data_IF_151821513645
#
_entry.id   IF_151821513645
#
_cell.length_a   1.000
_cell.length_b   1.000
_cell.length_c   1.000
_cell.angle_alpha   90.00
_cell.angle_beta   90.00
_cell.angle_gamma   90.00
#
_symmetry.space_group_name_H-M   'P 1'
#
loop_
_entity.id
_entity.type
_entity.pdbx_description
1 polymer ?
#
# COMPACT_ATOMS: atom_id res chain seq x y z
N UNK A 1 31.48 -26.04 10.49
CA UNK A 1 31.91 -27.88 10.61
C UNK A 1 33.16 -28.08 10.40
N UNK A 2 33.65 -28.24 12.01
CA UNK A 2 34.92 -28.45 11.99
C UNK A 2 35.72 -29.69 11.89
N UNK A 3 34.78 -30.87 11.24
CA UNK A 3 35.09 -32.05 10.77
C UNK A 3 36.34 -32.07 9.82
N UNK A 4 36.39 -30.54 8.87
CA UNK A 4 36.93 -30.75 7.73
C UNK A 4 38.55 -30.50 8.11
N UNK A 5 38.64 -29.76 9.71
CA UNK A 5 40.00 -29.75 10.08
C UNK A 5 41.27 -30.85 10.26
N UNK A 6 40.90 -31.91 10.62
CA UNK A 6 41.86 -33.38 10.27
C UNK A 6 41.99 -33.36 8.75
N UNK A 7 42.13 -32.77 7.89
CA UNK A 7 42.55 -32.66 6.21
C UNK A 7 43.58 -31.73 6.39
N UNK A 8 43.54 -30.86 7.22
CA UNK A 8 44.68 -29.98 6.80
C UNK A 8 45.66 -29.58 8.31
N UNK A 9 46.27 -30.68 9.18
CA UNK A 9 46.78 -30.90 10.02
C UNK A 9 47.69 -29.75 10.19
N UNK A 10 49.06 -29.80 9.19
CA UNK A 10 50.32 -28.90 8.73
C UNK A 10 49.76 -26.89 8.72
N UNK A 11 48.62 -27.01 8.25
CA UNK A 11 48.25 -25.68 8.86
C UNK A 11 47.80 -25.49 10.03
N UNK A 12 47.23 -26.00 10.43
CA UNK A 12 46.93 -25.66 12.15
C UNK A 12 48.23 -26.20 13.28
N UNK A 13 49.23 -26.68 12.92
CA UNK A 13 50.39 -26.52 13.75
C UNK A 13 51.36 -25.24 13.19
N UNK A 14 51.33 -24.65 12.27
CA UNK A 14 52.01 -23.01 11.82
C UNK A 14 51.30 -22.63 12.23
N UNK A 15 49.77 -22.47 12.49
CA UNK A 15 49.07 -21.55 13.15
C UNK A 15 49.20 -21.11 14.50
N UNK A 16 49.32 -22.36 15.29
CA UNK A 16 50.21 -22.45 16.68
C UNK A 16 51.24 -21.95 16.86
N UNK A 17 51.95 -22.67 16.29
CA UNK A 17 53.65 -22.02 15.90
C UNK A 17 53.58 -20.48 15.73
N UNK A 18 52.83 -19.56 15.24
CA UNK A 18 52.89 -18.57 15.53
C UNK A 18 52.90 -17.84 17.06
N UNK A 19 54.10 -16.46 17.05
CA UNK A 19 53.44 -15.79 17.85
C UNK A 19 51.76 -14.83 18.01
N UNK A 20 52.03 -14.18 18.86
CA UNK A 20 50.57 -13.39 19.55
C UNK A 20 50.40 -12.27 18.52
N UNK A 21 51.45 -11.63 18.34
CA UNK A 21 51.56 -10.64 16.87
C UNK A 21 50.87 -11.54 15.33
N UNK A 22 51.77 -12.63 15.21
CA UNK A 22 51.83 -13.29 14.22
C UNK A 22 50.04 -14.01 13.96
N UNK A 23 50.04 -14.13 15.08
CA UNK A 23 48.06 -14.72 15.18
C UNK A 23 47.61 -13.84 14.57
N UNK A 24 47.61 -12.39 15.34
CA UNK A 24 47.17 -11.16 14.77
C UNK A 24 47.14 -10.73 13.49
N UNK A 25 48.25 -10.46 13.18
CA UNK A 25 47.98 -10.21 11.71
C UNK A 25 47.52 -11.08 10.91
N UNK A 26 47.53 -12.57 11.05
CA UNK A 26 47.29 -13.93 10.59
C UNK A 26 45.32 -13.97 10.10
N UNK A 27 44.85 -13.44 11.32
CA UNK A 27 43.11 -13.35 11.25
C UNK A 27 42.80 -11.80 10.64
N UNK A 28 43.66 -10.99 10.65
CA UNK A 28 43.54 -9.79 10.20
C UNK A 28 43.09 -10.10 8.08
N UNK A 29 44.02 -10.92 7.71
CA UNK A 29 44.55 -11.02 6.14
C UNK A 29 43.14 -12.43 6.09
N UNK A 30 42.97 -13.37 7.22
CA UNK A 30 41.68 -14.19 7.05
C UNK A 30 40.37 -13.67 6.58
N UNK A 31 40.06 -12.63 7.56
CA UNK A 31 39.04 -11.61 7.79
C UNK A 31 38.88 -11.00 6.29
N UNK A 32 39.83 -10.22 5.64
CA UNK A 32 40.05 -9.36 4.39
C UNK A 32 40.19 -10.55 3.24
N UNK A 33 40.57 -11.56 3.42
CA UNK A 33 39.83 -12.63 2.57
C UNK A 33 39.13 -13.29 1.97
N UNK A 34 38.28 -13.64 3.70
CA UNK A 34 37.05 -13.77 3.68
C UNK A 34 36.03 -12.96 3.00
N UNK A 35 36.28 -11.57 3.02
CA UNK A 35 35.30 -10.19 2.55
C UNK A 35 35.27 -10.12 1.44
N UNK A 36 36.50 -10.33 0.98
CA UNK A 36 37.27 -10.25 -0.24
C UNK A 36 36.47 -11.33 -1.49
N UNK A 37 36.35 -12.54 -1.06
CA UNK A 37 35.50 -13.21 -1.49
C UNK A 37 34.39 -13.84 -1.27
N UNK A 38 33.76 -13.19 -0.44
CA UNK A 38 32.29 -12.77 -0.30
C UNK A 38 31.62 -12.00 -1.41
N UNK A 39 30.60 -12.99 -1.81
CA UNK A 39 29.12 -12.52 -3.05
C UNK A 39 28.43 -11.27 -2.39
N UNK A 40 28.92 -10.27 -2.85
CA UNK A 40 27.93 -8.59 -2.93
C UNK A 40 27.21 -9.39 -3.20
N UNK A 41 25.85 -8.76 -1.74
CA UNK A 41 24.50 -8.80 -1.99
C UNK A 41 23.84 -8.35 -3.26
N UNK A 42 22.66 -9.33 -3.97
CA UNK A 42 22.31 -8.97 -4.99
C UNK A 42 21.58 -8.06 -4.97
N UNK A 43 21.59 -7.38 -5.71
CA UNK A 43 20.95 -5.70 -5.75
C UNK A 43 19.55 -6.11 -6.72
N UNK A 44 18.68 -5.66 -5.96
CA UNK A 44 17.16 -5.64 -7.20
C UNK A 44 16.97 -5.03 -8.30
N UNK A 45 16.76 -5.72 -9.54
CA UNK A 45 17.05 -4.81 -10.87
C UNK A 45 16.07 -3.54 -10.96
N UNK A 46 16.07 -3.01 -11.89
CA UNK A 46 15.25 -2.24 -12.58
C UNK A 46 15.69 -1.09 -11.38
N UNK A 47 16.08 -0.59 -10.34
CA UNK A 47 15.69 1.43 -9.94
C UNK A 47 16.20 1.88 -10.78
N UNK A 48 16.24 3.29 -10.48
CA UNK A 48 14.69 3.65 -10.14
C UNK A 48 13.53 3.53 -10.50
N UNK A 49 12.28 3.01 -10.20
CA UNK A 49 11.37 3.17 -10.93
C UNK A 49 10.39 4.18 -10.41
N UNK A 50 9.51 4.96 -11.22
CA UNK A 50 8.59 5.78 -10.98
C UNK A 50 7.61 5.12 -10.36
N UNK A 51 7.45 6.56 -8.85
CA UNK A 51 6.30 5.79 -7.81
C UNK A 51 4.99 6.40 -8.38
N UNK A 52 4.29 5.92 -8.44
CA UNK A 52 2.75 6.27 -9.42
C UNK A 52 2.20 6.53 -7.88
N UNK A 53 1.87 5.78 -7.01
CA UNK A 53 1.08 5.66 -6.04
C UNK A 53 1.05 7.57 -4.82
N UNK A 54 1.95 8.56 -4.84
CA UNK A 54 2.28 9.54 -4.19
C UNK A 54 1.32 10.09 -4.90
N UNK A 55 1.44 10.06 -6.82
CA UNK A 55 1.05 10.89 -7.70
C UNK A 55 -0.14 10.81 -7.34
N UNK A 56 -0.82 9.81 -7.54
CA UNK A 56 -2.68 9.01 -7.45
C UNK A 56 -3.29 10.41 -6.10
N UNK A 57 -2.18 9.69 -4.94
CA UNK A 57 -2.68 10.61 -3.30
C UNK A 57 -2.77 12.20 -3.67
N UNK A 58 -1.33 12.43 -4.33
CA UNK A 58 -1.77 14.32 -4.72
C UNK A 58 -2.51 15.39 -5.31
N UNK A 59 -2.46 14.26 -6.99
CA UNK A 59 -2.39 15.29 -7.61
C UNK A 59 -4.05 14.70 -9.12
N UNK A 60 -4.18 13.37 -8.95
CA UNK A 60 -5.50 12.08 -9.23
C UNK A 60 -6.22 13.45 -8.95
N UNK A 61 -7.61 13.71 -10.34
CA UNK A 61 -8.68 14.47 -9.93
C UNK A 61 -9.60 13.50 -9.61
N UNK A 62 -10.17 13.59 -7.98
CA UNK A 62 -11.20 12.92 -7.63
C UNK A 62 -12.48 13.82 -7.24
N UNK A 63 -12.72 14.83 -7.76
CA UNK A 63 -13.81 15.65 -7.15
C UNK A 63 -15.23 16.06 -8.50
N UNK A 64 -15.93 15.89 -8.79
CA UNK A 64 -16.75 16.92 -9.69
C UNK A 64 -16.50 16.29 -10.63
N UNK A 65 -16.71 14.63 -11.01
CA UNK A 65 -16.50 13.66 -12.07
C UNK A 65 -17.89 13.12 -12.36
N UNK A 66 -18.52 13.54 -13.93
CA UNK A 66 -19.89 12.87 -13.79
C UNK A 66 -19.70 11.27 -13.98
N UNK A 67 -20.62 10.43 -13.35
CA UNK A 67 -20.89 9.33 -13.48
C UNK A 67 -19.96 7.93 -12.12
N UNK A 68 -19.25 9.26 -11.34
CA UNK A 68 -18.33 8.95 -9.97
C UNK A 68 -19.34 9.11 -9.33
N UNK A 69 -19.49 8.86 -8.08
CA UNK A 69 -20.22 8.79 -6.49
C UNK A 69 -18.38 9.61 -6.14
N UNK A 70 -19.11 10.60 -5.10
CA UNK A 70 -18.42 11.65 -3.82
C UNK A 70 -17.89 10.69 -3.39
N UNK A 71 -16.24 11.01 -3.01
CA UNK A 71 -15.78 9.90 -2.01
C UNK A 71 -15.28 8.78 -2.51
N UNK A 72 -15.31 8.51 -3.89
CA UNK A 72 -15.22 7.04 -4.47
C UNK A 72 -13.73 6.75 -4.34
N UNK A 73 -13.37 7.27 -4.93
CA UNK A 73 -11.70 7.07 -4.83
C UNK A 73 -10.40 7.48 -4.46
N UNK A 74 -11.30 8.32 -3.21
CA UNK A 74 -10.36 8.41 -1.86
C UNK A 74 -10.70 7.16 -0.68
N UNK A 75 -11.74 6.86 -1.02
CA UNK A 75 -12.21 5.28 0.13
C UNK A 75 -11.29 4.37 -0.88
N UNK A 76 -10.94 4.27 -2.14
CA UNK A 76 -10.44 3.34 -2.95
C UNK A 76 -8.67 3.45 -2.62
N UNK A 77 -8.36 4.68 -2.64
CA UNK A 77 -6.66 5.47 -1.99
C UNK A 77 -6.65 4.68 -0.61
N UNK A 78 -7.48 4.82 0.34
CA UNK A 78 -7.62 4.35 1.74
C UNK A 78 -7.44 3.06 1.76
N UNK A 79 -8.13 2.31 0.92
CA UNK A 79 -8.21 0.78 0.71
C UNK A 79 -7.01 0.47 0.42
N UNK A 80 -6.84 0.82 -0.53
CA UNK A 80 -4.96 0.55 -0.85
C UNK A 80 -3.86 1.07 -0.46
N UNK A 81 -4.07 1.98 0.52
CA UNK A 81 -2.68 2.30 1.54
C UNK A 81 -3.50 1.58 2.66
N UNK A 82 -4.12 0.99 3.31
CA UNK A 82 -4.66 0.44 4.59
C UNK A 82 -4.17 -1.31 4.41
N UNK A 83 -4.26 -2.14 2.82
CA UNK A 83 -3.62 -3.27 2.59
C UNK A 83 -2.34 -3.25 2.36
N UNK A 84 -1.79 -2.70 2.19
CA UNK A 84 -0.43 -2.11 1.57
C UNK A 84 0.72 -1.97 2.82
N UNK A 85 -0.12 -1.12 4.20
CA UNK A 85 0.44 -1.13 5.39
C UNK A 85 0.10 -2.35 6.53
N UNK A 86 -1.27 -2.57 6.51
CA UNK A 86 -1.75 -3.83 7.24
C UNK A 86 -1.84 -4.69 6.72
N UNK A 87 -0.79 -5.51 5.95
CA UNK A 87 -0.90 -6.82 5.46
C UNK A 87 -1.69 -8.26 5.78
N UNK A 88 -1.11 -8.17 7.60
CA UNK A 88 -1.53 -8.72 8.51
C UNK A 88 -3.00 -8.74 8.92
N UNK A 89 -3.88 -7.92 8.46
CA UNK A 89 -5.47 -7.72 8.87
C UNK A 89 -6.23 -8.23 7.89
N UNK A 90 -7.17 -8.77 7.88
CA UNK A 90 -7.96 -8.92 7.17
C UNK A 90 -9.38 -7.58 6.89
N UNK A 91 -9.10 -7.10 5.53
CA UNK A 91 -9.86 -5.79 4.96
C UNK A 91 -11.16 -5.96 4.34
N UNK A 92 -12.22 -5.48 4.99
CA UNK A 92 -13.61 -6.02 4.33
C UNK A 92 -14.16 -4.31 3.93
N UNK A 93 -14.29 -3.77 2.87
CA UNK A 93 -14.61 -2.65 2.26
C UNK A 93 -16.05 -3.06 1.42
N UNK A 94 -17.04 -2.13 1.46
CA UNK A 94 -17.82 -2.07 0.34
C UNK A 94 -17.99 -0.66 -0.53
N UNK A 95 -18.66 -0.36 -1.49
CA UNK A 95 -19.46 0.34 -2.28
C UNK A 95 -19.69 2.05 -1.67
N UNK A 96 -19.33 2.85 -1.95
CA UNK A 96 -19.80 3.75 -1.17
C UNK A 96 -21.18 4.04 -1.71
N UNK A 97 -21.68 4.84 -0.32
CA UNK A 97 -23.47 5.48 -0.16
C UNK A 97 -24.02 3.79 -0.13
N UNK A 98 -23.64 2.30 -0.16
CA UNK A 98 -24.47 1.73 0.45
C UNK A 98 -24.67 1.18 2.01
N UNK A 99 -23.98 2.57 2.62
CA UNK A 99 -23.69 2.81 4.24
C UNK A 99 -23.37 1.34 5.13
N UNK A 100 -22.44 1.58 5.73
CA UNK A 100 -21.57 0.68 6.60
C UNK A 100 -22.80 0.51 7.83
N UNK A 101 -23.69 1.37 8.39
CA UNK A 101 -24.71 1.05 9.46
C UNK A 101 -25.54 -0.54 8.81
N UNK A 102 -25.63 -0.63 7.90
CA UNK A 102 -26.77 -1.66 7.16
C UNK A 102 -26.46 -2.85 7.34
N UNK A 103 -25.04 -2.89 6.78
CA UNK A 103 -24.02 -3.94 6.75
C UNK A 103 -23.70 -4.35 8.53
N UNK A 104 -23.67 -3.51 9.09
CA UNK A 104 -23.11 -3.49 10.51
C UNK A 104 -21.34 -3.60 11.07
N UNK A 105 -21.24 -2.72 9.52
CA UNK A 105 -19.94 -1.92 9.55
C UNK A 105 -19.47 -1.50 10.74
N UNK A 106 -18.31 -0.68 11.32
CA UNK A 106 -17.81 0.75 12.09
C UNK A 106 -17.82 1.33 11.19
N UNK A 107 -16.63 1.53 10.32
CA UNK A 107 -16.58 2.21 9.04
C UNK A 107 -16.55 2.05 7.90
N UNK A 108 -15.79 3.22 6.81
CA UNK A 108 -15.95 2.65 5.33
C UNK A 108 -15.53 1.18 5.38
N UNK A 109 -14.10 1.24 5.61
CA UNK A 109 -13.07 0.30 5.85
C UNK A 109 -12.71 -0.53 7.19
N UNK A 110 -13.19 -2.05 7.60
CA UNK A 110 -12.92 -2.64 8.68
C UNK A 110 -11.61 -3.72 8.58
N UNK A 111 -11.09 -3.91 9.17
CA UNK A 111 -9.71 -4.57 9.29
C UNK A 111 -9.84 -5.33 10.43
N UNK A 112 -9.70 -6.45 10.24
CA UNK A 112 -10.02 -7.66 11.06
C UNK A 112 -8.93 -8.67 11.58
N UNK A 113 -8.49 -8.69 12.74
CA UNK A 113 -7.48 -9.75 13.29
C UNK A 113 -8.02 -10.69 13.90
N UNK A 114 -8.34 -12.10 13.21
CA UNK A 114 -8.96 -13.08 13.47
C UNK A 114 -10.65 -13.03 13.10
N UNK A 115 -11.36 -12.99 14.24
CA UNK A 115 -12.74 -13.17 13.74
C UNK A 115 -12.83 -11.03 14.63
N UNK A 116 -12.11 -10.62 14.75
CA UNK A 116 -13.09 -9.24 15.38
C UNK A 116 -12.25 -8.23 14.62
N UNK A 117 -12.72 -7.24 14.74
CA UNK A 117 -12.16 -5.93 14.29
C UNK A 117 -11.63 -5.08 15.15
N UNK A 118 -10.25 -5.09 14.71
CA UNK A 118 -9.01 -4.76 15.53
C UNK A 118 -9.12 -3.34 14.95
N UNK A 119 -8.58 -2.48 13.28
CA UNK A 119 -8.96 -1.16 13.18
C UNK A 119 -10.07 -0.98 12.25
N UNK A 120 -10.87 0.13 12.42
CA UNK A 120 -11.51 0.74 11.58
C UNK A 120 -11.00 2.06 10.94
N UNK A 121 -11.39 2.27 9.13
CA UNK A 121 -11.05 3.48 8.83
C UNK A 121 -12.29 4.02 8.53
N UNK A 122 -12.84 5.30 8.54
CA UNK A 122 -13.81 6.12 7.99
C UNK A 122 -12.62 7.14 7.23
N UNK A 123 -13.49 7.42 5.65
CA UNK A 123 -12.88 8.05 5.38
C UNK A 123 -13.71 9.36 4.55
N UNK A 124 -13.02 10.47 4.65
CA UNK A 124 -13.89 11.69 4.27
C UNK A 124 -13.04 12.63 2.84
N UNK A 125 -13.34 12.80 1.93
CA UNK A 125 -13.08 13.54 0.87
C UNK A 125 -12.94 15.21 1.11
N UNK A 126 -12.65 15.29 2.32
CA UNK A 126 -13.29 16.92 2.51
C UNK A 126 -12.51 17.72 3.76
N UNK A 127 -12.40 18.66 3.70
CA UNK A 127 -11.77 19.21 4.86
C UNK A 127 -12.79 18.99 6.48
N UNK A 128 -11.75 19.04 7.35
CA UNK A 128 -12.73 18.57 8.51
C UNK A 128 -12.67 20.44 9.36
N UNK A 129 -14.04 20.31 9.88
CA UNK A 129 -13.73 21.64 10.82
C UNK A 129 -14.72 21.65 11.43
N UNK A 130 -14.45 22.70 13.06
CA UNK A 130 -15.40 22.85 13.71
C UNK A 130 -16.74 22.82 13.65
N UNK A 131 -17.38 23.34 12.15
CA UNK A 131 -18.62 23.37 12.21
C UNK A 131 -19.06 21.94 11.60
N UNK A 132 -18.15 21.16 11.19
CA UNK A 132 -18.70 19.80 10.45
C UNK A 132 -17.94 18.56 11.29
N UNK A 133 -17.14 18.28 12.19
CA UNK A 133 -16.51 17.55 12.68
C UNK A 133 -17.25 16.56 13.46
N UNK A 134 -18.45 17.21 14.38
CA UNK A 134 -19.26 16.36 14.83
C UNK A 134 -20.36 15.75 14.10
N UNK A 135 -20.79 16.72 12.90
CA UNK A 135 -21.38 15.25 11.77
C UNK A 135 -20.81 14.35 11.04
N UNK A 136 -19.93 14.67 10.41
CA UNK A 136 -18.77 13.78 9.69
C UNK A 136 -18.17 12.56 10.78
N UNK A 137 -17.82 13.22 11.61
CA UNK A 137 -17.17 11.76 12.92
C UNK A 137 -17.72 11.30 14.31
N UNK A 138 -18.39 12.32 14.59
CA UNK A 138 -19.04 11.80 15.61
C UNK A 138 -19.45 11.03 15.88
N UNK A 139 -20.13 10.16 15.20
CA UNK A 139 -20.85 8.49 14.52
C UNK A 139 -19.90 7.48 15.01
N UNK A 140 -18.66 7.76 14.49
CA UNK A 140 -17.09 6.98 13.73
C UNK A 140 -17.10 6.71 15.57
N UNK A 141 -16.54 8.02 15.85
CA UNK A 141 -16.43 8.22 17.05
C UNK A 141 -16.67 7.24 18.31
N UNK A 142 -18.11 7.25 18.50
CA UNK A 142 -18.83 6.69 19.14
C UNK A 142 -18.98 5.02 19.03
N UNK A 143 -19.37 4.38 17.64
CA UNK A 143 -18.62 3.02 17.43
C UNK A 143 -17.40 2.55 17.77
N UNK A 144 -16.65 3.51 17.41
CA UNK A 144 -14.93 3.24 17.96
C UNK A 144 -15.12 2.64 19.65
N UNK A 145 -15.74 4.08 19.90
CA UNK A 145 -15.51 3.75 21.75
C UNK A 145 -16.41 2.53 21.98
N UNK A 146 -17.47 2.36 21.42
CA UNK A 146 -18.15 1.33 21.83
C UNK A 146 -17.63 -0.25 21.33
N UNK A 147 -16.57 -0.18 20.27
CA UNK A 147 -15.95 -1.26 20.12
C UNK A 147 -14.81 -1.85 21.08
N UNK A 148 -14.30 -0.76 21.44
CA UNK A 148 -12.58 -0.86 22.03
C UNK A 148 -11.98 -0.97 20.91
N UNK A 149 -11.90 -0.21 19.81
CA UNK A 149 -11.57 -0.67 19.16
C UNK A 149 -10.28 0.36 18.53
N UNK A 150 -9.21 0.57 17.62
CA UNK A 150 -8.30 1.81 16.95
C UNK A 150 -9.40 2.25 15.97
N UNK A 151 -9.35 3.43 15.57
CA UNK A 151 -10.67 3.91 14.36
C UNK A 151 -9.40 4.90 13.49
N UNK A 152 -9.46 5.00 12.59
CA UNK A 152 -8.67 6.16 11.52
C UNK A 152 -9.45 7.03 11.14
N UNK A 153 -9.78 7.95 10.95
CA UNK A 153 -10.30 8.89 10.07
C UNK A 153 -9.36 9.59 9.20
N UNK A 154 -9.74 9.19 7.79
CA UNK A 154 -8.15 9.58 6.94
C UNK A 154 -9.65 10.39 6.19
N UNK A 155 -8.94 12.02 6.52
CA UNK A 155 -9.87 13.07 6.11
C UNK A 155 -8.66 13.94 4.83
N UNK A 156 -9.43 14.49 3.85
CA UNK A 156 -8.63 15.34 3.16
C UNK A 156 -7.71 16.07 3.76
N UNK A 157 -8.02 17.09 5.04
CA UNK A 157 -8.00 18.17 5.84
C UNK A 157 -8.51 18.33 7.00
N UNK A 158 -7.78 18.47 7.56
CA UNK A 158 -7.90 19.42 9.37
C UNK A 158 -7.73 19.98 9.85
N UNK A 159 -8.70 21.06 10.78
CA UNK A 159 -8.00 22.52 11.09
C UNK A 159 -8.29 21.80 12.69
N UNK A 160 -7.04 23.02 13.27
CA UNK A 160 -6.46 22.23 14.62
C UNK A 160 -7.72 22.72 15.64
N UNK A 161 -8.84 23.64 15.50
CA UNK A 161 -10.22 23.49 16.51
C UNK A 161 -10.80 22.35 16.00
N UNK A 162 -10.70 21.53 15.09
CA UNK A 162 -11.94 20.19 14.68
C UNK A 162 -10.86 19.40 15.64
N UNK A 163 -9.79 19.06 15.46
CA UNK A 163 -8.69 18.49 16.08
C UNK A 163 -8.96 17.95 17.04
N UNK A 164 -8.95 19.44 18.02
CA UNK A 164 -9.48 19.42 19.48
C UNK A 164 -10.69 18.71 20.07
N UNK A 165 -12.00 19.17 19.08
CA UNK A 165 -13.29 18.61 19.03
C UNK A 165 -13.23 17.13 19.06
N UNK A 166 -12.37 16.44 18.62
CA UNK A 166 -12.49 14.68 18.43
C UNK A 166 -11.96 14.08 19.91
N UNK A 167 -12.82 13.87 20.62
CA UNK A 167 -12.65 13.72 21.74
C UNK A 167 -12.28 12.44 22.15
N UNK A 168 -11.95 11.45 21.75
CA UNK A 168 -11.42 10.15 21.24
C UNK A 168 -10.13 9.77 21.14
N UNK A 169 -9.55 9.58 22.07
CA UNK A 169 -7.83 9.46 22.39
C UNK A 169 -7.84 8.01 20.78
N UNK A 170 -8.54 7.49 21.18
CA UNK A 170 -8.59 5.74 20.27
C UNK A 170 -8.93 6.36 18.44
N UNK A 171 -9.26 7.47 18.44
CA UNK A 171 -9.84 7.55 16.46
C UNK A 171 -8.40 8.82 16.40
N UNK A 172 -7.25 8.14 15.59
CA UNK A 172 -6.51 8.55 15.28
C UNK A 172 -7.03 9.67 13.54
N UNK A 173 -6.74 11.38 13.66
CA UNK A 173 -7.00 11.70 12.26
C UNK A 173 -5.78 11.46 11.87
N UNK A 174 -6.02 11.09 10.25
CA UNK A 174 -4.74 11.24 9.38
C UNK A 174 -5.58 12.08 8.02
N UNK A 175 -4.36 13.05 7.85
CA UNK A 175 -4.71 13.60 6.80
C UNK A 175 -4.37 13.47 5.59
N UNK A 176 -4.59 13.28 4.33
CA UNK A 176 -3.95 13.71 3.10
C UNK A 176 -2.29 13.79 2.60
N UNK A 177 -1.98 14.81 3.33
CA UNK A 177 -0.61 15.28 3.50
C UNK A 177 -0.33 14.27 4.63
N UNK A 178 0.28 13.64 5.68
CA UNK A 178 0.41 12.60 6.43
C UNK A 178 0.19 11.25 5.65
N UNK A 179 -0.75 10.75 5.16
CA UNK A 179 -0.88 10.05 4.01
C UNK A 179 0.15 9.85 2.83
N UNK A 180 0.48 10.76 2.46
CA UNK A 180 1.33 11.36 1.33
C UNK A 180 2.92 11.35 1.77
N UNK A 181 2.97 11.75 2.72
CA UNK A 181 4.82 11.69 3.09
C UNK A 181 4.67 10.08 3.80
N UNK A 182 3.82 9.18 4.43
CA UNK A 182 3.89 8.64 4.69
C UNK A 182 4.03 6.89 3.60
N UNK A 183 3.41 7.78 2.37
CA UNK A 183 3.69 6.66 1.16
C UNK A 183 4.87 6.61 0.39
N UNK A 184 5.30 7.90 0.19
CA UNK A 184 6.57 8.39 0.00
C UNK A 184 7.77 7.74 0.15
N UNK A 185 7.79 7.21 1.70
CA UNK A 185 8.76 6.64 2.16
C UNK A 185 8.61 5.12 1.97
N UNK A 186 7.81 4.55 1.59
CA UNK A 186 7.41 2.99 1.17
C UNK A 186 8.89 2.85 -0.06
N UNK A 187 8.83 1.74 -0.25
CA UNK A 187 9.65 0.83 -1.32
C UNK A 187 8.61 0.98 -2.65
N UNK A 188 9.16 0.72 -3.38
CA UNK A 188 8.33 0.48 -4.89
C UNK A 188 7.02 -0.94 -4.77
N UNK A 189 7.58 -2.15 -4.31
CA UNK A 189 6.61 -2.88 -4.09
C UNK A 189 5.42 -2.51 -3.35
N UNK A 190 5.58 -2.04 -2.17
CA UNK A 190 4.64 -1.74 -1.03
C UNK A 190 3.67 -0.74 -1.71
N UNK A 191 4.17 0.77 -2.37
CA UNK A 191 3.35 1.21 -2.90
C UNK A 191 2.76 0.82 -4.77
N UNK A 192 3.46 -0.32 -5.29
CA UNK A 192 2.82 -1.07 -6.54
C UNK A 192 1.90 -2.10 -6.03
N UNK A 193 1.89 -2.31 -4.90
CA UNK A 193 0.73 -3.34 -4.46
C UNK A 193 -0.36 -2.45 -3.74
N UNK A 194 -0.35 -0.81 -3.44
CA UNK A 194 -1.49 -0.02 -2.86
C UNK A 194 -2.06 0.16 -4.37
N UNK A 195 -1.33 0.57 -5.49
CA UNK A 195 -1.51 1.10 -6.96
C UNK A 195 -2.39 -0.70 -7.25
N UNK A 196 -2.68 -1.24 -7.33
CA UNK A 196 -3.11 -2.55 -7.72
C UNK A 196 -4.56 -2.37 -6.77
N UNK A 197 -4.50 -2.36 -5.65
CA UNK A 197 -5.55 -2.36 -4.99
C UNK A 197 -6.82 -1.56 -4.89
N UNK A 198 -6.01 -0.23 -5.27
CA UNK A 198 -7.44 0.56 -5.61
C UNK A 198 -7.43 0.62 -6.75
N UNK A 199 -6.92 0.32 -7.84
CA UNK A 199 -7.71 -0.56 -8.76
C UNK A 199 -8.77 -1.99 -9.01
N UNK A 200 -7.78 -2.79 -8.04
CA UNK A 200 -9.24 -3.58 -7.61
C UNK A 200 -10.27 -3.06 -7.04
N UNK A 201 -10.42 -2.24 -6.18
CA UNK A 201 -11.45 -1.45 -5.26
C UNK A 201 -12.44 -1.06 -6.37
N UNK A 202 -11.97 -0.39 -7.23
CA UNK A 202 -12.72 0.65 -8.61
C UNK A 202 -13.53 -0.62 -9.53
N UNK A 203 -12.99 -1.82 -9.37
CA UNK A 203 -12.77 -2.32 -10.62
C UNK A 203 -13.83 -3.27 -10.34
N UNK A 204 -13.66 -4.26 -9.11
CA UNK A 204 -15.07 -4.98 -8.35
C UNK A 204 -15.71 -4.56 -7.30
N UNK A 205 -14.89 -3.70 -6.15
CA UNK A 205 -15.75 -3.19 -5.46
C UNK A 205 -16.72 -2.30 -6.11
N UNK A 206 -16.76 -1.07 -6.05
CA UNK A 206 -17.17 -0.50 -6.64
C UNK A 206 -17.88 -0.70 -8.11
N UNK A 207 -17.43 -1.54 -8.88
CA UNK A 207 -18.01 -1.71 -10.43
C UNK A 207 -17.77 -0.58 -11.09
N UNK A 208 -17.16 0.26 -11.25
CA UNK A 208 -17.13 1.75 -11.92
C UNK A 208 -15.80 1.66 -12.88
N UNK A 209 -16.05 1.21 -14.23
CA UNK A 209 -14.99 0.73 -15.20
C UNK A 209 -14.71 2.42 -15.72
N UNK A 210 -15.53 3.36 -16.02
CA UNK A 210 -15.23 4.84 -16.36
C UNK A 210 -14.27 5.01 -15.15
N UNK A 211 -14.11 4.92 -13.96
CA UNK A 211 -12.91 5.11 -12.70
C UNK A 211 -11.96 4.31 -12.93
N UNK A 212 -11.96 3.37 -13.52
CA UNK A 212 -10.47 2.45 -13.78
C UNK A 212 -9.97 3.18 -14.93
N UNK A 213 -10.67 2.94 -16.41
CA UNK A 213 -9.99 3.69 -17.43
C UNK A 213 -9.50 5.18 -16.87
N UNK A 214 -9.74 5.69 -16.49
CA UNK A 214 -9.51 7.07 -16.38
C UNK A 214 -8.18 7.15 -15.36
N UNK A 215 -8.16 6.23 -14.29
CA UNK A 215 -6.92 6.14 -13.28
C UNK A 215 -5.80 5.12 -13.98
N UNK A 216 -6.39 4.70 -15.03
CA UNK A 216 -5.27 3.52 -15.81
C UNK A 216 -4.83 4.55 -16.97
N UNK A 217 -5.36 5.73 -17.49
CA UNK A 217 -4.63 6.69 -18.24
C UNK A 217 -4.12 7.44 -17.15
N UNK A 218 -4.09 7.84 -15.82
CA UNK A 218 -3.37 8.69 -15.24
C UNK A 218 -1.93 7.98 -15.00
N UNK A 219 -1.93 6.80 -14.96
CA UNK A 219 -0.90 5.81 -14.69
C UNK A 219 0.04 5.74 -16.12
N UNK A 220 -0.72 5.73 -17.24
CA UNK A 220 0.17 6.08 -18.00
C UNK A 220 0.96 7.00 -18.73
N UNK A 221 -0.17 8.06 -18.48
CA UNK A 221 0.71 9.69 -18.16
C UNK A 221 2.24 9.56 -17.80
N UNK A 222 2.15 8.75 -16.60
CA UNK A 222 3.11 9.05 -15.33
C UNK A 222 4.12 7.81 -15.47
N UNK A 223 3.82 6.34 -16.01
CA UNK A 223 4.27 5.35 -16.41
C UNK A 223 4.09 4.37 -17.55
N UNK A 224 4.16 4.59 -19.07
CA UNK A 224 3.73 3.89 -19.90
C UNK A 224 4.01 2.52 -19.82
N UNK A 225 4.68 1.97 -19.48
CA UNK A 225 5.63 0.88 -19.27
C UNK A 225 5.11 0.06 -18.05
N UNK A 226 3.78 0.75 -16.79
CA UNK A 226 3.53 0.12 -16.09
C UNK A 226 2.88 -1.13 -16.28
N UNK A 227 3.14 -2.65 -15.64
CA UNK A 227 1.97 -3.91 -15.88
C UNK A 227 0.84 -3.50 -15.79
N UNK A 228 0.09 -2.31 -15.18
CA UNK A 228 -1.41 -2.53 -15.20
C UNK A 228 -1.74 -1.69 -16.01
N UNK A 229 -1.15 -0.64 -16.79
CA UNK A 229 -2.01 -0.41 -18.22
C UNK A 229 -1.31 -1.66 -19.27
N UNK A 230 -0.19 -2.30 -18.96
CA UNK A 230 -0.08 -3.92 -20.49
C UNK A 230 -0.88 -4.61 -20.00
N UNK A 231 -1.33 -4.66 -19.01
CA UNK A 231 -2.04 -5.52 -18.67
C UNK A 231 -3.37 -5.85 -19.51
N UNK A 232 -4.61 -4.06 -19.25
CA UNK A 232 -5.45 -3.87 -19.84
C UNK A 232 -5.65 -3.58 -21.19
N UNK A 233 -4.52 -3.54 -21.87
CA UNK A 233 -4.49 -2.69 -22.94
C UNK A 233 -4.26 -4.68 -23.80
N UNK A 234 -3.89 -5.27 -23.27
CA UNK A 234 -3.63 -6.46 -24.11
C UNK A 234 -4.86 -7.46 -24.20
N UNK A 235 -5.73 -6.85 -22.88
CA UNK A 235 -7.04 -7.64 -22.98
C UNK A 235 -8.30 -7.27 -24.28
N UNK A 236 -8.31 -5.81 -24.27
CA UNK A 236 -8.79 -5.16 -24.87
C UNK A 236 -8.61 -4.99 -26.53
N UNK A 237 -7.43 -5.29 -26.78
CA UNK A 237 -7.28 -6.03 -28.50
C UNK A 237 -7.50 -7.02 -28.35
N UNK A 238 -7.48 -8.09 -27.38
CA UNK A 238 -8.18 -9.32 -28.18
C UNK A 238 -9.80 -9.76 -27.59
N UNK A 239 -10.27 -8.87 -27.23
CA UNK A 239 -11.63 -8.82 -27.37
C UNK A 239 -12.07 -8.18 -28.22
N UNK A 240 -11.70 -6.88 -29.17
CA UNK A 240 -11.59 -6.47 -30.28
C UNK A 240 -11.52 -7.46 -31.97
N UNK A 241 -10.61 -8.15 -31.54
CA UNK A 241 -10.41 -8.93 -32.61
C UNK A 241 -11.08 -10.20 -32.63
N UNK A 242 -11.80 -10.73 -31.61
CA UNK A 242 -12.86 -11.75 -31.84
C UNK A 242 -14.24 -11.41 -31.95
N UNK A 243 -14.50 -10.09 -31.48
CA UNK A 243 -15.87 -9.21 -32.31
C UNK A 243 -15.38 -9.20 -33.60
N UNK A 244 -14.56 -8.82 -34.35
CA UNK A 244 -14.24 -9.47 -35.84
C UNK A 244 -14.31 -10.08 -36.02
N UNK A 245 -14.55 -11.42 -35.84
CA UNK A 245 -14.25 -12.42 -36.31
C UNK A 245 -15.82 -13.12 -35.98
N UNK A 246 -16.27 -12.60 -35.27
CA UNK A 246 -17.72 -13.28 -35.39
C UNK A 246 -18.93 -12.69 -36.43
N UNK A 247 -18.44 -11.68 -37.12
CA UNK A 247 -19.25 -11.21 -38.00
C UNK A 247 -19.50 -11.54 -39.43
N UNK A 248 -17.79 -12.71 -39.94
CA UNK A 248 -17.82 -12.86 -40.70
C UNK A 248 -18.43 -14.49 -41.25
N UNK A 249 -18.69 -15.15 -40.36
CA UNK A 249 -19.37 -16.74 -39.97
C UNK A 249 -21.14 -17.07 -40.89
N UNK A 250 -21.43 -15.84 -41.07
CA UNK A 250 -22.99 -15.45 -41.47
C UNK A 250 -23.05 -14.48 -42.33
N UNK A 251 -22.63 -15.24 -43.76
CA UNK A 251 -23.30 -14.76 -45.28
C UNK A 251 -23.02 -16.04 -46.45
#
# INVERSE_FOLDING_TARGET
>A
NTSQWKRFPGILEKCFQLSETGRYVLVNILLDFGLDRMDRAQTFRGNPRPRIFPHVVNEYPRTSISGENAGVVFQGIAYGYVRADRPHLSTIVDKVRTGSRRQKRIGDIDCYKDLSVELSIEVKDREINAENASDELGRFEKDVRRGDILGVALVRDVTDEALKQIEDERVIVMTQGELLEEVRRWDWPKQDGALRDLVHYLAHIEQNQGAVDRLLSFIREHDPDHALVKGAWTESEKSSTDASQGDEESN
#
